data_IF_054081432451
#
_entry.id   IF_054081432451
#
_cell.length_a   1.000
_cell.length_b   1.000
_cell.length_c   1.000
_cell.angle_alpha   90.00
_cell.angle_beta   90.00
_cell.angle_gamma   90.00
#
_symmetry.space_group_name_H-M   'P 1'
#
loop_
_entity.id
_entity.type
_entity.pdbx_description
1 polymer ?
#
# COMPACT_ATOMS: atom_id res chain seq x y z
N UNK A 1 -0.81 -18.29 1.98
CA UNK A 1 0.82 -17.46 2.57
C UNK A 1 2.43 -18.39 2.26
N UNK A 2 2.98 -17.71 1.72
CA UNK A 2 4.30 -18.27 1.60
C UNK A 2 5.09 -19.19 2.79
N UNK A 3 5.21 -20.20 2.87
CA UNK A 3 6.03 -20.66 4.58
C UNK A 3 6.89 -20.14 4.80
N UNK A 4 8.21 -20.13 3.06
CA UNK A 4 9.57 -19.80 3.23
C UNK A 4 9.66 -18.48 3.52
N UNK A 5 8.27 -17.41 3.08
CA UNK A 5 8.56 -16.27 3.55
C UNK A 5 8.33 -15.85 5.04
N UNK A 6 7.48 -16.60 5.87
CA UNK A 6 7.22 -16.23 7.08
C UNK A 6 8.21 -17.09 8.01
N UNK A 7 8.58 -17.84 7.74
CA UNK A 7 10.10 -18.25 8.45
C UNK A 7 11.20 -17.60 8.21
N UNK A 8 11.21 -16.89 7.32
CA UNK A 8 12.12 -15.85 7.13
C UNK A 8 12.65 -14.87 8.32
N UNK A 9 13.71 -14.07 8.96
CA UNK A 9 13.51 -13.22 9.83
C UNK A 9 14.32 -12.19 8.95
N UNK A 10 13.94 -12.36 7.69
CA UNK A 10 13.94 -11.05 6.69
C UNK A 10 13.17 -10.41 6.49
N UNK A 11 12.86 -9.00 7.25
CA UNK A 11 11.91 -8.48 7.24
C UNK A 11 11.88 -7.36 8.15
N UNK A 12 10.75 -6.39 8.11
CA UNK A 12 10.91 -5.23 9.37
C UNK A 12 10.67 -5.79 10.53
N UNK A 13 10.89 -5.28 11.60
CA UNK A 13 10.47 -5.73 13.22
C UNK A 13 9.26 -4.58 14.09
N UNK A 14 8.56 -4.68 13.84
CA UNK A 14 7.54 -4.14 14.52
C UNK A 14 6.56 -4.60 16.26
N UNK A 15 7.14 -3.96 17.34
CA UNK A 15 6.67 -4.42 18.12
C UNK A 15 7.57 -6.08 18.35
N UNK A 16 9.11 -6.21 17.99
CA UNK A 16 9.20 -7.61 18.10
C UNK A 16 8.60 -8.61 17.07
N UNK A 17 7.68 -8.33 16.76
CA UNK A 17 7.03 -9.40 15.16
C UNK A 17 7.78 -8.72 14.50
N UNK A 18 8.54 -9.75 13.50
CA UNK A 18 8.89 -9.60 12.13
C UNK A 18 7.89 -9.72 11.36
N UNK A 19 7.55 -8.51 10.59
CA UNK A 19 6.64 -8.63 9.01
C UNK A 19 7.67 -8.59 8.21
N UNK A 20 7.70 -9.50 7.17
CA UNK A 20 8.39 -9.44 6.19
C UNK A 20 7.46 -9.52 4.65
N UNK A 21 5.76 -10.00 5.00
CA UNK A 21 5.24 -9.67 3.68
C UNK A 21 3.70 -9.89 4.18
N UNK A 22 2.82 -9.13 3.63
CA UNK A 22 1.54 -8.41 3.97
C UNK A 22 0.41 -8.97 2.88
N UNK A 23 -0.47 -9.82 2.71
CA UNK A 23 -0.71 -10.79 1.27
C UNK A 23 -2.75 -10.17 2.09
N UNK A 24 -3.43 -10.23 0.72
CA UNK A 24 -4.54 -9.70 0.38
C UNK A 24 -5.01 -9.91 -0.84
N UNK A 25 -5.81 -11.12 -0.71
CA UNK A 25 -6.02 -12.24 -2.09
C UNK A 25 -5.23 -12.18 -2.86
N UNK A 26 -4.78 -11.40 -3.99
CA UNK A 26 -4.10 -11.66 -5.29
C UNK A 26 -2.97 -10.20 -4.95
N UNK A 27 -2.75 -9.42 -4.16
CA UNK A 27 -2.27 -8.41 -3.49
C UNK A 27 -1.18 -8.37 -2.62
N UNK A 28 0.14 -8.35 -2.60
CA UNK A 28 1.05 -8.87 -1.99
C UNK A 28 1.95 -7.57 -1.54
N UNK A 29 2.26 -7.52 -0.61
CA UNK A 29 2.79 -6.33 -0.09
C UNK A 29 4.58 -6.78 0.20
N UNK A 30 5.93 -6.60 0.00
CA UNK A 30 6.94 -6.90 0.70
C UNK A 30 7.70 -5.97 1.63
N UNK A 31 7.72 -6.22 3.37
CA UNK A 31 8.37 -4.62 3.85
C UNK A 31 9.66 -5.17 4.02
N UNK A 32 10.65 -4.42 4.16
CA UNK A 32 11.95 -4.89 4.14
C UNK A 32 12.74 -3.79 4.55
N UNK A 33 13.99 -3.39 5.66
CA UNK A 33 14.33 -2.46 6.09
C UNK A 33 15.83 -2.02 5.03
N UNK A 34 16.35 -2.79 4.07
CA UNK A 34 17.38 -2.95 2.82
C UNK A 34 16.87 -3.68 2.03
N UNK A 35 17.54 -2.94 1.31
CA UNK A 35 17.52 -3.49 -0.35
C UNK A 35 17.76 -4.76 -0.69
N UNK A 36 18.91 -5.19 0.21
CA UNK A 36 19.73 -6.41 -0.07
C UNK A 36 18.51 -7.51 0.54
N UNK A 37 17.72 -7.30 1.81
CA UNK A 37 17.01 -8.08 2.34
C UNK A 37 15.75 -8.03 1.21
N UNK A 38 15.50 -6.85 0.52
CA UNK A 38 14.44 -6.88 -0.57
C UNK A 38 14.55 -7.90 -1.94
N UNK A 39 15.86 -7.95 -1.99
CA UNK A 39 16.48 -9.08 -3.35
C UNK A 39 16.14 -10.46 -2.71
N UNK A 40 16.56 -10.68 -1.63
CA UNK A 40 16.46 -12.20 -1.01
C UNK A 40 15.06 -12.91 -0.67
N UNK A 41 13.86 -11.60 -0.12
CA UNK A 41 12.77 -11.88 -0.27
C UNK A 41 12.19 -12.15 -2.15
N UNK A 42 12.70 -11.30 -2.95
CA UNK A 42 12.40 -11.15 -4.14
C UNK A 42 12.40 -12.81 -4.92
N UNK A 43 13.91 -13.02 -4.62
CA UNK A 43 14.19 -14.37 -4.97
C UNK A 43 13.64 -15.22 -4.41
N UNK A 44 13.34 -15.60 -2.92
CA UNK A 44 12.05 -16.76 -2.38
C UNK A 44 10.68 -16.12 -2.99
N UNK A 45 10.49 -15.40 -3.64
CA UNK A 45 8.64 -15.14 -4.33
C UNK A 45 9.36 -15.91 -5.45
N UNK A 46 9.70 -15.57 -6.56
CA UNK A 46 10.35 -16.04 -8.07
C UNK A 46 10.70 -17.73 -7.71
N UNK A 47 11.35 -18.24 -6.81
CA UNK A 47 11.67 -20.07 -6.54
C UNK A 47 10.04 -20.25 -6.52
N UNK A 48 9.24 -19.60 -5.88
CA UNK A 48 7.82 -19.95 -5.36
C UNK A 48 7.41 -20.05 -5.96
N UNK A 49 7.41 -18.77 -6.98
CA UNK A 49 5.98 -19.11 -8.20
C UNK A 49 6.85 -19.99 -9.25
N UNK A 50 7.64 -20.31 -9.63
CA UNK A 50 8.06 -20.84 -10.40
C UNK A 50 7.77 -22.27 -9.84
N UNK A 51 7.78 -22.94 -8.71
CA UNK A 51 6.98 -24.21 -8.51
C UNK A 51 6.03 -24.62 -8.40
N UNK A 52 5.15 -23.44 -8.10
CA UNK A 52 3.66 -23.30 -7.84
C UNK A 52 3.18 -23.12 -8.78
N UNK A 53 3.88 -22.90 -10.48
CA UNK A 53 2.79 -22.26 -11.84
C UNK A 53 2.28 -21.15 -11.46
N UNK A 54 3.00 -20.03 -10.81
CA UNK A 54 2.78 -18.86 -10.58
C UNK A 54 3.15 -17.82 -11.03
N UNK A 55 2.93 -16.76 -11.63
CA UNK A 55 3.55 -15.47 -12.25
C UNK A 55 3.05 -13.99 -11.68
N UNK A 56 4.20 -13.66 -10.99
CA UNK A 56 3.84 -11.93 -10.83
C UNK A 56 3.96 -11.32 -12.00
N UNK A 57 2.79 -9.85 -12.14
CA UNK A 57 2.84 -9.23 -12.68
C UNK A 57 3.84 -7.80 -12.66
N UNK A 58 5.11 -8.06 -13.64
CA UNK A 58 5.85 -7.45 -13.26
C UNK A 58 6.07 -5.70 -13.69
N UNK A 59 4.53 -5.57 -14.54
CA UNK A 59 4.37 -3.95 -14.92
C UNK A 59 3.20 -3.45 -13.71
N UNK A 60 2.60 -4.18 -13.17
CA UNK A 60 1.92 -4.48 -12.18
C UNK A 60 2.63 -3.64 -10.46
N UNK A 61 3.70 -4.44 -10.62
CA UNK A 61 5.25 -4.24 -9.44
C UNK A 61 5.25 -3.50 -9.15
N UNK A 62 5.21 -3.00 -8.54
CA UNK A 62 5.81 -1.25 -8.11
C UNK A 62 6.61 -1.51 -6.53
N UNK A 63 8.08 -0.28 -6.46
CA UNK A 63 8.57 -0.63 -5.40
C UNK A 63 8.28 0.98 -4.89
N UNK A 64 8.18 1.21 -3.23
CA UNK A 64 8.42 2.76 -1.95
C UNK A 64 9.41 2.35 -1.72
N UNK A 65 10.46 3.34 -1.27
CA UNK A 65 11.57 4.02 -0.34
C UNK A 65 11.01 4.96 0.43
N UNK A 66 10.50 4.52 1.91
CA UNK A 66 10.27 5.42 2.51
C UNK A 66 11.18 6.08 3.63
N UNK A 67 10.95 7.45 3.44
CA UNK A 67 11.83 8.95 3.65
C UNK A 67 12.07 9.11 5.47
N UNK A 68 12.47 8.44 5.67
CA UNK A 68 13.43 8.62 7.42
C UNK A 68 14.09 9.69 7.62
N UNK A 69 13.98 10.60 8.08
CA UNK A 69 14.78 11.73 8.54
C UNK A 69 15.80 12.00 7.62
N UNK A 70 15.53 12.31 6.87
CA UNK A 70 16.84 12.90 5.79
C UNK A 70 17.74 11.63 5.42
N UNK A 71 17.41 10.38 5.99
CA UNK A 71 18.62 9.22 5.38
C UNK A 71 17.85 8.68 4.04
N UNK A 72 18.07 9.53 2.53
CA UNK A 72 17.83 8.48 1.57
C UNK A 72 19.03 8.14 1.12
N UNK A 73 19.00 6.91 0.43
CA UNK A 73 20.08 6.22 -0.11
C UNK A 73 20.50 7.56 -1.74
N UNK A 74 21.44 8.09 -1.73
CA UNK A 74 21.90 8.93 -3.42
C UNK A 74 21.49 7.90 -4.15
N UNK A 75 22.22 6.74 -4.26
CA UNK A 75 22.08 5.38 -5.19
C UNK A 75 20.62 4.42 -5.00
N UNK A 76 20.28 4.19 -5.10
CA UNK A 76 19.00 3.30 -5.47
C UNK A 76 19.31 2.38 -6.55
N UNK A 77 20.14 0.91 -5.98
CA UNK A 77 20.62 -0.12 -7.27
C UNK A 77 19.05 -0.46 -7.81
N UNK A 78 19.28 -0.77 -9.70
CA UNK A 78 17.70 -1.15 -9.67
C UNK A 78 17.55 -2.49 -9.08
N UNK A 79 16.06 -2.78 -8.67
CA UNK A 79 15.53 -4.18 -8.63
C UNK A 79 14.94 -4.29 -9.53
N UNK A 80 14.99 -5.92 -9.60
CA UNK A 80 14.73 -6.51 -10.52
C UNK A 80 13.29 -7.60 -10.24
N UNK A 81 12.81 -8.12 -11.05
CA UNK A 81 11.45 -9.05 -10.49
C UNK A 81 11.79 -9.88 -12.22
N UNK A 82 12.02 -11.15 -12.20
CA UNK A 82 12.24 -12.31 -13.45
C UNK A 82 13.34 -11.71 -14.58
N UNK A 83 14.25 -10.63 -14.03
CA UNK A 83 15.43 -10.24 -14.64
C UNK A 83 14.87 -8.62 -15.43
N UNK A 84 13.46 -8.42 -15.16
CA UNK A 84 13.07 -7.00 -15.80
C UNK A 84 12.94 -6.32 -14.44
N UNK A 85 13.20 -4.55 -14.67
CA UNK A 85 13.30 -3.67 -13.92
C UNK A 85 11.62 -3.03 -13.26
N UNK A 86 11.65 -3.35 -11.55
CA UNK A 86 10.74 -2.72 -11.51
C UNK A 86 10.59 -1.33 -11.00
N UNK A 87 9.57 -0.65 -11.26
CA UNK A 87 9.54 0.92 -11.25
C UNK A 87 9.46 1.41 -9.73
N UNK A 88 9.63 2.60 -10.00
CA UNK A 88 10.17 3.47 -8.42
C UNK A 88 8.94 4.42 -8.48
N UNK A 89 8.29 4.26 -7.33
CA UNK A 89 7.12 5.26 -7.00
C UNK A 89 7.07 6.08 -5.92
N UNK A 90 6.60 7.17 -5.72
CA UNK A 90 6.56 8.03 -4.39
C UNK A 90 4.93 7.95 -3.79
N UNK A 91 4.20 7.30 -4.50
CA UNK A 91 3.14 7.19 -3.64
C UNK A 91 2.15 5.87 -4.28
N UNK A 92 2.08 5.01 -3.82
CA UNK A 92 0.86 4.18 -4.39
C UNK A 92 -0.48 4.18 -3.60
N UNK A 93 -1.42 3.07 -4.33
CA UNK A 93 -2.91 2.68 -3.50
C UNK A 93 -2.73 1.47 -3.36
N UNK A 94 -2.39 1.29 -1.78
CA UNK A 94 -2.82 0.16 -1.53
C UNK A 94 -4.52 -0.20 -0.70
N UNK A 95 -5.48 -1.26 -1.16
CA UNK A 95 -6.63 -1.55 -0.56
C UNK A 95 -7.71 -0.26 -0.06
N UNK A 96 -7.53 1.06 -0.94
CA UNK A 96 -8.11 2.13 -0.86
C UNK A 96 -7.42 3.38 -0.48
N UNK A 97 -6.28 3.37 0.54
CA UNK A 97 -5.47 3.86 0.62
C UNK A 97 -4.48 4.38 -0.06
N UNK A 98 -3.49 5.59 -0.01
CA UNK A 98 -2.52 6.34 -0.62
C UNK A 98 -1.31 6.12 0.54
N UNK A 99 -0.30 5.60 0.14
CA UNK A 99 0.69 5.30 0.53
C UNK A 99 2.32 5.81 0.20
N UNK A 100 2.71 7.49 0.81
CA UNK A 100 3.80 8.14 0.36
C UNK A 100 5.14 7.28 1.05
N UNK A 101 5.91 8.18 0.19
CA UNK A 101 7.31 7.91 0.58
C UNK A 101 7.71 9.21 2.25
N UNK A 102 7.12 10.19 1.94
CA UNK A 102 7.18 11.03 2.96
C UNK A 102 6.69 10.45 4.56
N UNK A 103 5.73 9.29 4.78
CA UNK A 103 5.18 8.93 5.92
C UNK A 103 4.13 9.88 6.02
N UNK A 104 3.51 10.76 5.23
CA UNK A 104 2.66 11.77 5.41
C UNK A 104 0.78 11.18 5.05
N UNK A 105 0.34 11.12 5.48
CA UNK A 105 -1.14 11.11 5.42
C UNK A 105 -2.23 11.69 4.70
N UNK A 106 -1.63 13.14 4.49
CA UNK A 106 -2.28 14.38 4.20
C UNK A 106 -2.87 14.31 2.78
N UNK A 107 -2.75 13.51 1.96
CA UNK A 107 -3.38 13.30 0.92
C UNK A 107 -4.32 11.79 0.92
N UNK A 108 -4.22 11.42 1.35
CA UNK A 108 -5.62 10.69 2.09
C UNK A 108 -6.90 11.11 3.21
N UNK A 109 -5.87 12.25 3.93
CA UNK A 109 -6.90 13.26 4.86
C UNK A 109 -7.30 14.50 3.45
N UNK A 110 -7.06 14.97 2.83
CA UNK A 110 -7.39 15.78 1.63
C UNK A 110 -9.11 15.03 0.74
N UNK A 111 -8.52 13.23 0.58
CA UNK A 111 -9.36 12.99 -0.30
C UNK A 111 -10.67 12.33 0.52
N UNK A 112 -10.94 12.07 1.92
CA UNK A 112 -11.73 11.93 2.74
C UNK A 112 -12.40 13.26 2.81
N UNK A 113 -12.14 14.43 3.21
CA UNK A 113 -12.79 15.57 3.34
C UNK A 113 -13.27 15.98 2.10
N UNK A 114 -12.58 15.62 0.65
CA UNK A 114 -13.25 16.11 -0.45
C UNK A 114 -14.53 14.93 -0.75
N UNK A 115 -14.33 14.11 -0.71
CA UNK A 115 -15.09 13.03 -0.65
C UNK A 115 -17.31 13.25 0.43
N UNK A 116 -16.64 13.64 2.08
CA UNK A 116 -17.45 14.12 2.42
C UNK A 116 -17.80 15.30 2.29
N UNK A 117 -17.11 16.09 1.94
CA UNK A 117 -18.16 17.65 1.22
C UNK A 117 -18.58 17.47 -0.12
N UNK A 118 -18.68 16.37 -1.38
CA UNK A 118 -19.32 15.66 -2.13
C UNK A 118 -20.46 15.26 -1.95
N UNK A 119 -20.16 14.44 -0.34
CA UNK A 119 -21.56 13.64 -0.12
C UNK A 119 -22.94 14.73 0.75
N UNK A 120 -21.97 15.69 1.16
CA UNK A 120 -22.54 16.98 2.08
C UNK A 120 -23.51 17.62 1.45
N UNK A 121 -22.81 17.94 0.05
CA UNK A 121 -23.67 18.76 -1.65
C UNK A 121 -24.52 17.97 -2.05
N UNK A 122 -24.18 16.84 -2.00
CA UNK A 122 -25.47 16.03 -2.64
C UNK A 122 -26.67 15.92 -1.51
N UNK A 123 -26.46 15.44 -0.61
CA UNK A 123 -27.82 15.91 0.54
C UNK A 123 -28.52 17.26 0.60
N UNK A 124 -27.48 17.95 0.90
CA UNK A 124 -28.25 19.81 0.87
C UNK A 124 -28.54 19.83 -0.06
N UNK A 125 -28.60 19.49 -1.51
CA UNK A 125 -28.67 19.67 -3.28
C UNK A 125 -30.31 18.88 -3.42
N UNK A 126 -30.19 17.47 -2.88
CA UNK A 126 -31.15 16.65 -3.11
C UNK A 126 -32.01 16.25 -2.58
N UNK A 127 -31.80 16.91 -0.65
CA UNK A 127 -33.00 16.45 0.27
C UNK A 127 -33.57 18.16 0.66
N UNK A 128 -32.95 19.15 -0.18
CA UNK A 128 -32.95 20.62 0.52
C UNK A 128 -34.51 21.18 1.07
N UNK A 129 -35.71 20.50 0.46
CA UNK A 129 -36.69 20.47 1.35
C UNK A 129 -36.93 19.72 2.31
N UNK A 130 -36.32 18.62 2.48
CA UNK A 130 -36.46 17.46 3.77
C UNK A 130 -36.85 18.23 5.03
N UNK A 131 -37.34 17.74 5.91
CA UNK A 131 -36.98 17.83 7.28
C UNK A 131 -35.70 17.78 8.21
N UNK A 132 -35.23 18.69 9.54
CA UNK A 132 -34.31 18.74 9.65
C UNK A 132 -33.43 16.90 10.27
N UNK A 133 -34.85 16.44 11.10
CA UNK A 133 -34.16 14.60 11.42
C UNK A 133 -34.16 14.17 10.10
N UNK A 134 -34.58 14.01 9.30
CA UNK A 134 -34.16 13.38 7.69
C UNK A 134 -32.78 13.83 7.32
N UNK A 135 -32.75 14.57 7.43
CA UNK A 135 -31.55 15.17 6.76
C UNK A 135 -30.04 14.45 8.12
N UNK A 136 -30.11 14.85 9.37
CA UNK A 136 -29.22 14.03 10.12
C UNK A 136 -29.14 13.02 10.00
N UNK A 137 -30.16 11.82 9.68
CA UNK A 137 -30.68 10.71 9.71
C UNK A 137 -29.73 9.96 8.61
N UNK A 138 -29.91 10.78 7.35
CA UNK A 138 -29.08 10.77 5.88
C UNK A 138 -27.72 11.28 5.87
N UNK A 139 -27.38 11.86 6.28
CA UNK A 139 -26.30 11.82 6.90
C UNK A 139 -25.11 11.64 7.70
N UNK A 140 -25.78 10.81 8.85
CA UNK A 140 -24.99 9.87 9.74
C UNK A 140 -25.06 8.61 9.08
N UNK A 141 -25.71 7.83 7.87
CA UNK A 141 -26.17 7.06 6.99
C UNK A 141 -25.24 7.19 6.04
N UNK A 142 -25.02 8.35 5.13
CA UNK A 142 -24.33 8.12 4.13
C UNK A 142 -22.82 8.92 3.89
N UNK A 143 -22.55 10.10 4.88
CA UNK A 143 -21.32 10.57 5.11
C UNK A 143 -20.69 10.50 6.16
#
# INVERSE_FOLDING_TARGET
MIFGLSSSRVGCHVDNVCVNNISYADDMVLLTPTIRALRQLMHMCETYSASHGLKYNVNKTEYLIFKANSKCPTHVPDIQLYGANIKRVHKFKYLGHYVTDDLKDQTDVERECRALAVRCNMLARGFGHCGEEVKITLFKAYC
#
